data_IF_385808763079
#
_entry.id   IF_385808763079
#
_cell.length_a   1.000
_cell.length_b   1.000
_cell.length_c   1.000
_cell.angle_alpha   90.00
_cell.angle_beta   90.00
_cell.angle_gamma   90.00
#
_symmetry.space_group_name_H-M   'P 1'
#
loop_
_entity.id
_entity.type
_entity.pdbx_description
1 polymer ?
#
# COMPACT_ATOMS: atom_id res chain seq x y z
N UNK A 1 11.47 -10.49 -4.96
CA UNK A 1 10.57 -11.23 -6.36
C UNK A 1 11.14 -10.57 -7.37
N UNK A 2 10.58 -11.35 -8.95
CA UNK A 2 10.38 -10.80 -10.06
C UNK A 2 9.70 -9.51 -10.34
N UNK A 3 10.17 -9.17 -11.64
CA UNK A 3 9.24 -7.48 -11.82
C UNK A 3 7.69 -8.05 -12.40
N UNK A 4 6.89 -7.46 -11.35
CA UNK A 4 5.59 -8.25 -11.71
C UNK A 4 4.76 -6.81 -11.31
N UNK A 5 3.16 -7.15 -11.77
CA UNK A 5 1.96 -6.40 -11.40
C UNK A 5 1.33 -7.19 -10.73
N UNK A 6 0.43 -7.04 -9.84
CA UNK A 6 -0.82 -7.46 -9.45
C UNK A 6 -2.54 -7.35 -9.46
N UNK A 7 -2.68 -7.98 -11.01
CA UNK A 7 -3.57 -7.63 -11.61
C UNK A 7 -4.79 -7.94 -11.08
N UNK A 8 -4.59 -8.57 -10.04
CA UNK A 8 -6.01 -9.00 -9.09
C UNK A 8 -6.14 -7.88 -8.41
N UNK A 9 -6.08 -7.26 -7.96
CA UNK A 9 -5.67 -5.47 -7.25
C UNK A 9 -6.45 -4.62 -7.75
N UNK A 10 -7.14 -3.67 -6.69
CA UNK A 10 -7.84 -2.53 -7.63
C UNK A 10 -6.69 -1.59 -7.57
N UNK A 11 -6.59 -0.47 -8.84
CA UNK A 11 -5.83 0.44 -9.29
C UNK A 11 -6.11 1.69 -8.04
N UNK A 12 -7.17 2.20 -7.22
CA UNK A 12 -7.19 3.28 -6.41
C UNK A 12 -6.90 2.55 -4.78
N UNK A 13 -6.61 1.15 -4.92
CA UNK A 13 -6.32 0.69 -3.59
C UNK A 13 -4.84 0.66 -3.17
N UNK A 14 -4.25 0.68 -2.20
CA UNK A 14 -2.94 0.54 -1.94
C UNK A 14 -2.57 -0.62 -1.15
N UNK A 15 -1.72 -2.03 -2.18
CA UNK A 15 -0.84 -2.90 -1.07
C UNK A 15 -0.39 -2.06 0.15
N UNK A 16 -0.16 -2.82 1.20
CA UNK A 16 0.48 -2.53 2.25
C UNK A 16 1.96 -3.19 2.23
N UNK A 17 2.98 -3.33 2.74
CA UNK A 17 3.84 -4.72 2.69
C UNK A 17 4.01 -3.81 4.21
N UNK A 18 4.70 -4.77 4.88
CA UNK A 18 5.49 -4.73 5.77
C UNK A 18 6.42 -5.83 6.27
N UNK A 19 7.40 -4.71 6.33
CA UNK A 19 9.09 -5.65 6.53
C UNK A 19 9.34 -6.17 7.75
N UNK A 20 9.86 -7.59 7.76
CA UNK A 20 9.92 -7.99 9.24
C UNK A 20 11.07 -8.94 8.62
N UNK A 21 11.79 -9.50 9.85
CA UNK A 21 13.54 -10.00 9.79
C UNK A 21 14.61 -9.60 10.22
N UNK A 22 15.31 -10.57 10.06
CA UNK A 22 17.42 -9.79 10.35
C UNK A 22 17.93 -10.11 9.09
N UNK A 23 17.87 -8.73 8.12
CA UNK A 23 18.45 -9.00 7.06
C UNK A 23 18.74 -7.48 6.60
N UNK A 24 20.07 -7.09 5.71
CA UNK A 24 20.08 -5.80 5.37
C UNK A 24 20.37 -5.77 3.56
N UNK A 25 19.99 -4.56 3.13
CA UNK A 25 20.69 -4.20 1.46
C UNK A 25 19.25 -5.12 0.86
N UNK A 26 18.10 -5.03 1.25
CA UNK A 26 17.12 -5.24 0.15
C UNK A 26 16.33 -3.81 -0.14
N UNK A 27 15.94 -4.25 -1.59
CA UNK A 27 16.08 -2.92 -2.41
C UNK A 27 14.56 -3.70 -2.72
N UNK A 28 13.41 -2.55 -3.34
CA UNK A 28 11.92 -2.56 -3.60
C UNK A 28 12.93 -1.71 -4.95
N UNK A 29 12.08 -1.96 -6.31
CA UNK A 29 12.14 -1.23 -7.54
C UNK A 29 11.16 -1.32 -8.01
N UNK A 30 10.76 -0.05 -8.81
CA UNK A 30 9.72 0.50 -9.12
C UNK A 30 9.76 0.88 -10.48
N UNK A 31 10.24 -0.01 -11.34
CA UNK A 31 10.60 0.75 -12.86
C UNK A 31 9.64 1.42 -13.60
N UNK A 32 8.47 1.64 -13.28
CA UNK A 32 7.38 2.22 -13.72
C UNK A 32 7.52 3.64 -13.25
N UNK A 33 8.70 4.48 -11.88
CA UNK A 33 8.84 5.10 -11.42
C UNK A 33 10.12 5.51 -11.72
N UNK A 34 11.00 4.86 -12.03
CA UNK A 34 12.27 4.85 -11.70
C UNK A 34 12.87 5.04 -10.73
N UNK A 35 12.20 4.34 -9.65
CA UNK A 35 13.02 4.42 -7.98
C UNK A 35 13.35 3.16 -7.48
N UNK A 36 13.79 3.37 -6.43
CA UNK A 36 14.72 2.35 -5.97
C UNK A 36 14.46 2.68 -4.40
N UNK A 37 14.05 1.58 -3.31
CA UNK A 37 13.99 2.61 -2.40
C UNK A 37 14.94 1.16 -1.65
N UNK A 38 16.04 1.53 -0.39
CA UNK A 38 16.14 0.39 0.32
C UNK A 38 14.81 0.06 1.12
N UNK A 39 15.08 -1.37 1.12
CA UNK A 39 13.83 -2.07 1.78
C UNK A 39 14.03 -3.05 2.86
N UNK A 40 14.96 -2.95 4.11
CA UNK A 40 14.99 -3.37 5.26
C UNK A 40 13.83 -4.13 6.05
N UNK A 41 14.31 -4.39 7.09
CA UNK A 41 13.32 -4.46 7.93
C UNK A 41 12.98 -3.34 8.92
N UNK A 42 11.50 -3.25 9.46
CA UNK A 42 10.67 -1.88 10.04
C UNK A 42 10.65 -0.72 8.86
N UNK A 43 10.65 -1.33 7.62
CA UNK A 43 9.83 -0.11 7.07
C UNK A 43 8.34 -0.79 6.51
N UNK A 44 7.92 0.53 5.90
CA UNK A 44 6.37 -0.14 5.73
C UNK A 44 5.87 0.82 4.40
N UNK A 45 5.90 0.46 3.72
CA UNK A 45 5.54 0.80 2.15
C UNK A 45 4.24 0.58 1.69
N UNK A 46 3.31 1.51 1.14
CA UNK A 46 2.20 1.85 0.43
C UNK A 46 1.88 2.15 -1.04
N UNK A 47 1.77 1.01 -1.80
CA UNK A 47 1.60 1.60 -3.19
C UNK A 47 0.77 0.72 -3.99
N UNK A 48 0.37 1.06 -5.37
CA UNK A 48 -0.33 -0.03 -6.25
C UNK A 48 0.08 -0.87 -6.73
N UNK A 49 0.22 -2.16 -6.46
CA UNK A 49 0.58 -2.72 -7.55
C UNK A 49 -0.03 -3.58 -8.65
N UNK A 50 -1.39 -2.88 -9.10
CA UNK A 50 -2.09 -3.06 -10.50
C UNK A 50 -1.23 -2.05 -11.49
N UNK A 51 -0.93 -0.68 -10.92
CA UNK A 51 -0.57 0.64 -11.72
C UNK A 51 0.75 0.19 -11.72
N UNK A 52 1.45 -0.04 -10.79
CA UNK A 52 3.18 -0.46 -10.32
C UNK A 52 3.86 -1.61 -10.74
N UNK A 53 4.25 -1.70 -11.50
CA UNK A 53 5.29 -2.89 -11.72
C UNK A 53 6.54 -2.75 -10.81
N UNK A 54 6.69 -3.28 -9.83
CA UNK A 54 7.72 -3.74 -8.59
C UNK A 54 7.71 -5.23 -8.57
N UNK A 55 9.33 -5.24 -8.27
CA UNK A 55 9.99 -6.05 -7.77
C UNK A 55 10.83 -5.73 -6.35
N UNK A 56 11.50 -6.51 -5.86
CA UNK A 56 12.13 -7.07 -4.70
C UNK A 56 13.61 -7.83 -4.60
N UNK A 57 15.06 -7.46 -4.95
CA UNK A 57 15.57 -7.99 -4.70
C UNK A 57 16.04 -9.51 -3.76
N UNK A 58 16.60 -10.28 -3.87
CA UNK A 58 16.97 -11.62 -3.57
C UNK A 58 17.75 -11.10 -2.28
N UNK A 59 17.44 -11.45 -1.14
CA UNK A 59 18.71 -11.32 -0.16
C UNK A 59 18.92 -12.51 0.26
N UNK A 60 19.96 -13.17 0.47
CA UNK A 60 20.73 -14.69 0.84
C UNK A 60 19.96 -15.12 2.23
N UNK A 61 19.35 -14.60 2.94
CA UNK A 61 19.09 -14.65 4.25
C UNK A 61 17.11 -14.56 4.22
N UNK A 62 16.94 -14.25 5.81
CA UNK A 62 15.41 -14.81 6.19
C UNK A 62 14.95 -13.19 6.32
N UNK A 63 14.40 -13.36 4.41
CA UNK A 63 13.66 -12.10 4.15
C UNK A 63 11.97 -12.54 4.72
N UNK A 64 11.24 -12.04 5.75
CA UNK A 64 9.92 -11.79 5.69
C UNK A 64 8.95 -10.73 5.40
N UNK A 65 7.99 -10.41 4.91
CA UNK A 65 7.09 -9.99 4.38
C UNK A 65 5.63 -10.26 4.77
N UNK A 66 5.00 -9.42 5.70
CA UNK A 66 3.62 -9.13 5.61
C UNK A 66 2.71 -8.50 4.14
N UNK A 67 2.30 -8.80 3.27
CA UNK A 67 1.35 -8.02 2.31
C UNK A 67 -0.08 -8.14 2.73
N UNK A 68 -0.53 -7.15 3.04
CA UNK A 68 -2.27 -6.21 2.80
C UNK A 68 -2.57 -6.02 1.47
N UNK A 69 -3.16 -6.52 0.86
CA UNK A 69 -3.81 -6.26 -0.30
C UNK A 69 -5.64 -6.66 -0.53
N UNK A 70 -6.03 -5.79 -1.16
CA UNK A 70 -7.26 -5.89 -1.27
C UNK A 70 -7.74 -6.67 -2.76
N UNK A 71 -8.75 -7.73 -2.79
CA UNK A 71 -9.04 -8.06 -3.78
C UNK A 71 -10.02 -7.86 -4.53
N UNK A 72 -10.22 -7.35 -5.83
CA UNK A 72 -11.59 -6.78 -6.89
C UNK A 72 -12.92 -7.68 -6.03
N UNK A 73 -12.99 -9.02 -6.53
CA UNK A 73 -13.53 -10.36 -5.85
C UNK A 73 -14.19 -10.37 -4.69
N UNK A 74 -13.66 -9.69 -3.77
CA UNK A 74 -14.08 -9.79 -1.92
C UNK A 74 -15.35 -8.19 -2.16
N UNK A 75 -14.75 -7.62 -2.82
CA UNK A 75 -16.12 -6.25 -2.96
C UNK A 75 -16.93 -7.04 -3.55
N UNK A 76 -16.76 -7.68 -4.58
CA UNK A 76 -17.98 -7.82 -5.63
C UNK A 76 -18.76 -9.11 -4.88
N UNK A 77 -18.19 -9.95 -4.21
CA UNK A 77 -18.96 -11.43 -3.15
C UNK A 77 -19.65 -10.43 -2.18
N UNK A 78 -19.24 -9.58 -1.42
CA UNK A 78 -19.44 -8.74 -0.40
C UNK A 78 -20.82 -7.71 -0.86
N UNK A 79 -20.69 -7.35 -1.86
CA UNK A 79 -21.83 -6.15 -2.84
C UNK A 79 -21.55 -5.18 -2.03
N UNK A 80 -20.39 -4.55 -1.44
CA UNK A 80 -20.03 -3.27 -0.95
C UNK A 80 -19.63 -2.28 -2.69
N UNK A 81 -19.27 -1.18 -2.20
CA UNK A 81 -18.84 -0.79 -3.46
C UNK A 81 -17.19 -0.51 -2.84
N UNK A 82 -16.30 -0.65 -4.02
CA UNK A 82 -15.08 -0.30 -3.67
C UNK A 82 -15.11 1.59 -3.48
N UNK A 83 -14.04 1.61 -2.29
CA UNK A 83 -13.33 3.13 -1.72
C UNK A 83 -12.99 3.49 -3.58
N UNK A 84 -13.26 4.74 -3.47
CA UNK A 84 -12.15 5.82 -4.82
C UNK A 84 -10.95 6.13 -3.89
N UNK A 85 -10.27 6.47 -4.73
CA UNK A 85 -8.67 7.54 -4.78
C UNK A 85 -8.94 7.83 -3.10
N UNK A 86 -8.14 7.28 -2.26
CA UNK A 86 -7.95 8.50 -0.83
C UNK A 86 -7.18 10.13 -1.08
N UNK A 87 -8.16 10.38 -0.59
CA UNK A 87 -7.71 12.41 -0.87
C UNK A 87 -8.08 12.33 0.69
N UNK A 88 -6.46 13.20 0.52
CA UNK A 88 -6.10 13.57 2.25
C UNK A 88 -7.25 15.00 2.65
N UNK A 89 -8.15 15.41 2.13
CA UNK A 89 -8.91 15.82 2.50
C UNK A 89 -10.41 15.25 3.35
N UNK A 90 -10.16 13.57 2.53
CA UNK A 90 -11.24 12.90 3.07
C UNK A 90 -10.64 12.49 4.86
N UNK A 91 -9.28 12.47 4.63
CA UNK A 91 -8.58 12.06 5.98
C UNK A 91 -8.57 12.80 7.13
N UNK A 92 -8.51 13.98 7.03
CA UNK A 92 -8.91 15.22 8.16
C UNK A 92 -10.46 15.43 8.26
N UNK A 93 -11.61 15.17 7.59
CA UNK A 93 -12.94 15.08 7.53
C UNK A 93 -13.13 14.06 8.67
N UNK A 94 -12.30 12.95 8.30
CA UNK A 94 -12.70 11.61 9.47
C UNK A 94 -12.12 11.11 10.67
N UNK A 95 -10.92 11.98 10.46
CA UNK A 95 -9.99 11.67 11.86
C UNK A 95 -10.11 12.98 12.80
N UNK A 96 -10.70 13.95 12.18
CA UNK A 96 -10.95 15.22 12.97
C UNK A 96 -12.32 15.31 13.22
N UNK A 97 -13.42 15.05 14.27
CA UNK A 97 -14.69 14.89 14.65
C UNK A 97 -14.64 17.13 14.14
N UNK A 98 -15.76 17.48 13.55
CA UNK A 98 -16.19 18.21 13.51
C UNK A 98 -16.31 19.11 15.04
N UNK A 99 -15.48 20.40 15.96
CA UNK A 99 -15.51 20.44 16.58
C UNK A 99 -17.13 21.12 16.47
N UNK A 100 -17.75 21.32 18.05
CA UNK A 100 -19.26 21.75 17.82
C UNK A 100 -19.21 23.19 17.84
N UNK A 101 -20.31 23.63 16.38
CA UNK A 101 -20.61 24.50 15.65
C UNK A 101 -20.70 25.57 16.84
N UNK A 102 -20.04 26.51 17.14
CA UNK A 102 -20.64 28.08 18.14
C UNK A 102 -21.48 28.37 17.46
N UNK A 103 -22.58 28.29 17.57
CA UNK A 103 -23.96 29.36 17.39
C UNK A 103 -22.73 30.67 18.22
N UNK A 104 -22.73 31.67 17.97
CA UNK A 104 -21.97 33.41 18.14
C UNK A 104 -23.52 33.61 18.30
N UNK A 105 -23.61 34.04 19.22
CA UNK A 105 -25.28 34.85 19.58
C UNK A 105 -24.78 36.35 18.52
#
# INVERSE_FOLDING_TARGET
>A
TPFHWDPHSWSDQYDMLVMVGDYEDCVLDIPTLGLQFLYNPSTVVAFSGQLLQHGVSSVGWNQCCFAYYMRDNIHNWIEIPHGDWMRVQNVWTWLMPAGPVGHSI
#
